data_IF_495111633446
#
_entry.id   IF_495111633446
#
_cell.length_a   1.000
_cell.length_b   1.000
_cell.length_c   1.000
_cell.angle_alpha   90.00
_cell.angle_beta   90.00
_cell.angle_gamma   90.00
#
_symmetry.space_group_name_H-M   'P 1'
#
loop_
_entity.id
_entity.type
_entity.pdbx_description
1 polymer ?
#
# COMPACT_ATOMS: atom_id res chain seq x y z
N UNK A 1 21.78 16.52 16.96
CA UNK A 1 20.57 16.14 16.52
C UNK A 1 19.90 15.52 16.38
N UNK A 2 18.77 14.30 16.53
CA UNK A 2 17.93 13.63 16.47
C UNK A 2 17.27 13.74 14.88
N UNK A 3 17.82 13.43 13.73
CA UNK A 3 17.31 13.37 12.61
C UNK A 3 15.87 12.26 13.15
N UNK A 4 15.17 12.28 13.39
CA UNK A 4 13.57 11.95 13.70
C UNK A 4 13.27 11.83 12.45
N UNK A 5 12.88 10.90 11.87
CA UNK A 5 12.16 10.58 10.24
C UNK A 5 11.11 9.51 10.47
N UNK A 6 9.60 10.05 10.34
CA UNK A 6 8.47 8.94 10.42
C UNK A 6 9.00 7.65 9.64
N UNK A 7 9.01 6.59 10.35
CA UNK A 7 9.02 5.31 10.13
C UNK A 7 7.98 4.98 9.07
N UNK A 8 6.65 4.90 10.07
CA UNK A 8 5.45 4.55 9.54
C UNK A 8 4.31 5.18 9.63
N UNK A 9 3.14 5.03 8.64
CA UNK A 9 2.00 5.63 9.35
C UNK A 9 0.75 4.04 9.03
N UNK A 10 -0.25 3.74 9.31
CA UNK A 10 -1.06 2.47 9.12
C UNK A 10 -2.78 3.47 9.91
N UNK A 11 -3.61 2.81 8.81
CA UNK A 11 -4.75 3.18 8.78
C UNK A 11 -5.90 2.23 8.86
N UNK A 12 -6.87 1.96 9.81
CA UNK A 12 -7.92 0.57 9.98
C UNK A 12 -9.17 1.26 9.20
N UNK A 13 -9.28 1.02 8.20
CA UNK A 13 -10.78 1.03 7.77
C UNK A 13 -12.14 0.38 7.15
N UNK A 14 -12.97 0.37 6.77
CA UNK A 14 -13.71 -0.51 6.03
C UNK A 14 -13.99 -0.08 4.98
N UNK A 15 -13.40 -0.89 4.04
CA UNK A 15 -13.39 -0.38 2.24
C UNK A 15 -14.79 -0.83 2.41
N UNK A 16 -15.17 -0.32 1.42
CA UNK A 16 -16.92 -0.26 0.97
C UNK A 16 -16.79 -0.32 -0.57
N UNK A 17 -17.96 -1.00 -1.50
CA UNK A 17 -17.88 -0.79 -3.01
C UNK A 17 -17.87 0.88 -3.70
N UNK A 18 -17.68 1.05 -4.73
CA UNK A 18 -16.90 1.99 -5.83
C UNK A 18 -16.51 3.33 -4.75
N UNK A 19 -16.75 4.30 -4.53
CA UNK A 19 -15.61 5.46 -3.85
C UNK A 19 -15.63 5.16 -2.46
N UNK A 20 -16.34 3.81 -1.71
CA UNK A 20 -16.06 3.99 -0.08
C UNK A 20 -14.73 3.21 -0.35
N UNK A 21 -13.50 3.92 -0.45
CA UNK A 21 -12.05 3.49 -0.24
C UNK A 21 -11.19 3.62 0.93
N UNK A 22 -10.18 3.19 1.16
CA UNK A 22 -9.66 3.61 2.23
C UNK A 22 -7.80 4.34 1.64
N UNK A 23 -8.04 5.55 2.37
CA UNK A 23 -6.68 6.27 1.75
C UNK A 23 -5.81 6.18 2.64
N UNK A 24 -4.42 6.11 2.25
CA UNK A 24 -3.10 6.27 2.93
C UNK A 24 -2.12 7.45 2.47
N UNK A 25 -2.58 8.85 2.83
CA UNK A 25 -2.12 9.45 1.94
C UNK A 25 -0.19 10.31 2.85
N UNK A 26 0.64 10.10 1.84
CA UNK A 26 2.08 11.04 2.49
C UNK A 26 2.47 11.79 1.62
N UNK A 27 3.20 12.63 2.13
CA UNK A 27 4.32 13.95 1.40
C UNK A 27 5.75 13.07 1.79
N UNK A 28 6.03 13.08 0.64
CA UNK A 28 7.97 13.18 0.66
C UNK A 28 8.03 14.44 0.67
N UNK A 29 9.01 14.96 1.90
CA UNK A 29 9.81 16.09 1.64
C UNK A 29 11.26 15.91 1.24
N UNK A 30 11.55 16.84 1.01
CA UNK A 30 13.57 17.13 0.44
C UNK A 30 13.80 17.28 -0.68
N UNK A 31 15.13 16.88 -1.14
CA UNK A 31 15.35 16.76 -2.72
C UNK A 31 15.41 15.83 -3.45
N UNK A 32 15.83 14.25 -2.31
CA UNK A 32 16.02 13.17 -2.56
C UNK A 32 15.03 12.04 -2.90
N UNK A 33 14.90 11.14 -4.01
CA UNK A 33 13.83 10.56 -3.80
C UNK A 33 14.05 9.24 -2.13
N UNK A 34 12.37 9.28 -1.67
CA UNK A 34 12.15 8.22 -0.87
C UNK A 34 11.85 6.95 -1.52
N UNK A 35 12.73 5.95 -0.91
CA UNK A 35 12.18 4.45 -1.09
C UNK A 35 11.12 4.00 -0.17
N UNK A 36 9.85 3.67 -0.48
CA UNK A 36 9.05 3.39 0.66
C UNK A 36 8.56 2.28 0.10
N UNK A 37 7.32 1.35 1.15
CA UNK A 37 6.65 0.01 0.99
C UNK A 37 5.07 0.44 1.40
N UNK A 38 4.26 0.42 0.18
CA UNK A 38 2.60 1.05 0.53
C UNK A 38 1.93 -1.06 0.97
N UNK A 39 1.22 -0.91 2.17
CA UNK A 39 0.68 -2.56 2.05
C UNK A 39 -0.76 -2.08 1.93
N UNK A 40 -1.53 -2.93 1.51
CA UNK A 40 -3.13 -3.24 1.76
C UNK A 40 -2.89 -4.94 2.67
N UNK A 41 -3.85 -4.51 3.78
CA UNK A 41 -3.60 -5.46 4.96
C UNK A 41 -5.07 -6.25 5.24
N UNK A 42 -5.41 -7.38 4.66
CA UNK A 42 -6.82 -7.19 5.12
C UNK A 42 -7.14 -9.12 5.35
N UNK A 43 -6.98 -10.11 4.93
CA UNK A 43 -6.94 -11.64 4.94
C UNK A 43 -5.68 -11.78 6.62
N UNK A 44 -4.96 -11.04 6.72
CA UNK A 44 -3.79 -11.63 7.97
C UNK A 44 -4.29 -10.65 9.24
N UNK A 45 -5.79 -9.58 9.19
CA UNK A 45 -6.00 -8.96 10.61
C UNK A 45 -7.42 -9.99 11.03
N UNK A 46 -6.83 -10.33 12.41
CA UNK A 46 -7.24 -11.16 13.39
C UNK A 46 -8.41 -10.56 13.90
N UNK A 47 -9.55 -9.68 12.93
CA UNK A 47 -10.88 -8.96 12.97
C UNK A 47 -12.02 -10.07 12.25
N UNK A 48 -13.30 -10.07 12.48
CA UNK A 48 -14.42 -10.61 11.96
C UNK A 48 -14.83 -8.94 10.73
N UNK A 49 -15.21 -9.58 9.29
CA UNK A 49 -15.56 -9.24 8.61
C UNK A 49 -13.91 -8.36 7.77
N UNK A 50 -13.17 -9.00 8.34
CA UNK A 50 -12.19 -8.32 7.22
C UNK A 50 -11.68 -8.42 5.70
N UNK A 51 -11.41 -7.43 5.13
CA UNK A 51 -11.57 -7.38 3.51
C UNK A 51 -10.50 -8.80 3.12
N UNK A 52 -11.11 -9.83 2.63
CA UNK A 52 -10.51 -11.44 1.85
C UNK A 52 -9.60 -10.93 0.83
N UNK A 53 -10.01 -9.79 -0.10
CA UNK A 53 -9.03 -9.53 -1.17
C UNK A 53 -8.43 -7.95 -1.21
N UNK A 54 -8.10 -7.70 -0.84
CA UNK A 54 -7.30 -6.27 -1.07
C UNK A 54 -6.84 -5.73 -2.04
N UNK A 55 -6.58 -4.89 -2.77
CA UNK A 55 -6.14 -4.49 -4.37
C UNK A 55 -5.42 -2.81 -3.56
N UNK A 56 -4.72 -2.72 -4.34
CA UNK A 56 -3.40 -1.04 -3.76
C UNK A 56 -3.44 -0.50 -4.85
N UNK A 57 -3.67 0.79 -4.98
CA UNK A 57 -3.47 2.17 -5.81
C UNK A 57 -2.40 3.15 -5.68
N UNK A 58 -1.29 3.36 -5.96
CA UNK A 58 -0.44 4.43 -5.93
C UNK A 58 -0.80 5.43 -6.89
N UNK A 59 -1.17 6.47 -6.01
CA UNK A 59 -1.62 8.02 -7.21
C UNK A 59 -0.31 9.01 -7.08
N UNK A 60 0.23 10.16 -7.66
CA UNK A 60 0.98 10.81 -7.36
C UNK A 60 0.42 12.59 -7.49
N UNK A 61 0.21 13.14 -7.17
CA UNK A 61 -0.13 14.68 -6.50
C UNK A 61 -1.17 15.04 -7.91
N UNK A 62 -1.17 14.74 -9.28
CA UNK A 62 -1.96 14.83 -9.94
C UNK A 62 -3.29 14.35 -10.44
N UNK A 63 -2.81 13.11 -9.91
CA UNK A 63 -3.87 11.82 -9.83
C UNK A 63 -3.42 10.80 -11.09
N UNK A 64 -2.58 10.91 -11.62
CA UNK A 64 -2.05 10.06 -11.90
C UNK A 64 -1.94 8.34 -11.79
N UNK A 65 -1.68 7.29 -11.92
CA UNK A 65 -1.53 5.99 -11.48
C UNK A 65 -0.34 5.53 -11.72
N UNK A 66 0.72 5.76 -10.91
CA UNK A 66 1.84 5.16 -10.95
C UNK A 66 1.71 3.88 -10.99
N UNK A 67 1.25 2.97 -10.02
CA UNK A 67 1.35 1.45 -9.73
C UNK A 67 0.15 1.25 -9.58
N UNK A 68 -0.33 -0.15 -9.43
CA UNK A 68 -1.17 -1.38 -8.68
C UNK A 68 -0.79 -2.36 -8.90
N UNK A 69 -1.09 -2.92 -7.48
CA UNK A 69 -1.31 -4.17 -7.16
C UNK A 69 -1.74 -5.08 -6.68
N UNK A 70 -2.49 -6.00 -6.64
CA UNK A 70 -3.82 -6.83 -5.98
C UNK A 70 -3.08 -7.76 -5.14
N UNK A 71 -2.01 -8.74 -5.66
CA UNK A 71 -1.59 -10.17 -5.24
C UNK A 71 0.30 -9.10 -5.12
N UNK A 72 0.77 -9.08 -3.96
CA UNK A 72 2.18 -9.13 -3.43
C UNK A 72 3.12 -10.12 -4.60
N UNK A 73 2.96 -11.02 -4.47
CA UNK A 73 3.65 -12.29 -5.02
C UNK A 73 3.76 -12.05 -6.20
N UNK A 74 2.68 -11.14 -7.00
CA UNK A 74 2.46 -10.86 -8.11
C UNK A 74 1.07 -11.31 -8.78
N UNK A 75 0.31 -10.94 -10.08
CA UNK A 75 -0.40 -11.74 -10.41
C UNK A 75 0.02 -12.32 -12.00
N UNK A 76 -0.63 -13.50 -12.40
CA UNK A 76 -0.45 -13.29 -14.05
C UNK A 76 -0.39 -11.91 -14.99
N UNK A 77 0.96 -12.33 -15.38
CA UNK A 77 0.35 -11.09 -16.41
C UNK A 77 1.72 -9.77 -15.83
N UNK A 78 1.19 -9.44 -14.82
CA UNK A 78 2.17 -8.84 -14.23
C UNK A 78 3.52 -8.70 -13.64
N UNK A 79 4.56 -7.32 -13.55
CA UNK A 79 5.77 -7.51 -13.46
C UNK A 79 5.66 -7.71 -11.39
N UNK A 80 5.86 -8.90 -10.99
CA UNK A 80 6.07 -9.01 -9.87
C UNK A 80 7.33 -8.21 -8.80
N UNK A 81 6.97 -7.60 -8.03
CA UNK A 81 7.99 -6.98 -6.96
C UNK A 81 8.27 -8.02 -5.59
N UNK A 82 7.96 -9.13 -5.82
CA UNK A 82 7.83 -10.10 -5.05
C UNK A 82 9.59 -9.80 -4.13
N UNK A 83 10.85 -10.23 -5.01
CA UNK A 83 11.97 -10.75 -4.44
C UNK A 83 12.70 -9.15 -3.52
N UNK A 84 12.19 -7.60 -3.81
CA UNK A 84 11.83 -6.41 -3.64
C UNK A 84 11.08 -6.18 -2.53
N UNK A 85 10.04 -6.68 -2.16
CA UNK A 85 9.13 -6.90 -1.13
C UNK A 85 9.30 -7.59 0.27
N UNK A 86 9.72 -8.66 -0.34
CA UNK A 86 10.60 -10.52 0.82
C UNK A 86 12.04 -9.67 0.96
N UNK A 87 12.77 -8.37 0.39
CA UNK A 87 14.19 -7.94 0.45
C UNK A 87 13.77 -6.93 2.14
N UNK A 88 12.71 -6.05 1.95
CA UNK A 88 12.28 -5.04 3.11
C UNK A 88 11.89 -5.90 4.39
N UNK A 89 12.01 -7.28 4.63
CA UNK A 89 11.08 -7.70 5.41
C UNK A 89 10.04 -7.54 5.99
N UNK A 90 9.21 -6.60 5.13
CA UNK A 90 8.14 -6.26 5.60
C UNK A 90 6.78 -6.70 4.25
N UNK A 91 7.08 -7.89 3.47
CA UNK A 91 6.28 -9.02 2.71
C UNK A 91 5.02 -8.79 3.94
N UNK A 92 4.16 -9.20 2.88
CA UNK A 92 2.18 -9.28 3.64
C UNK A 92 2.60 -10.97 4.06
N UNK A 93 1.65 -11.29 4.96
CA UNK A 93 1.83 -12.38 5.13
C UNK A 93 1.08 -13.78 4.46
N UNK A 94 -0.56 -12.89 4.10
CA UNK A 94 -0.88 -13.52 2.78
C UNK A 94 -0.73 -13.11 1.31
N UNK A 95 -0.77 -14.04 0.65
CA UNK A 95 -0.42 -14.26 -0.77
C UNK A 95 -1.64 -13.12 -1.73
N UNK A 96 -2.57 -12.51 -1.00
CA UNK A 96 -4.07 -12.26 -1.28
C UNK A 96 -4.05 -10.86 -0.32
N UNK A 97 -2.39 -10.25 -0.21
CA UNK A 97 -2.58 -9.04 0.19
C UNK A 97 -1.27 -8.55 -0.61
N UNK A 98 -2.05 -6.87 -0.66
CA UNK A 98 -1.26 -5.96 -2.08
C UNK A 98 0.07 -5.40 -1.18
N UNK A 99 1.11 -5.19 -1.91
CA UNK A 99 2.27 -4.81 -1.77
C UNK A 99 2.82 -3.60 -3.04
N UNK A 100 3.32 -2.67 -2.83
CA UNK A 100 4.13 -1.46 -3.62
C UNK A 100 5.35 -0.98 -3.18
N UNK A 101 6.46 -1.61 -3.39
CA UNK A 101 7.59 -0.57 -3.59
C UNK A 101 7.86 0.56 -4.23
N UNK A 102 8.46 1.40 -4.11
CA UNK A 102 8.61 2.51 -4.70
C UNK A 102 9.32 3.94 -4.21
N UNK A 103 10.32 4.11 -5.42
CA UNK A 103 11.07 5.45 -5.44
C UNK A 103 10.72 6.42 -5.65
N UNK A 104 10.14 7.48 -4.38
CA UNK A 104 8.88 8.46 -4.86
C UNK A 104 9.91 9.85 -4.55
N UNK A 105 10.08 10.60 -5.38
CA UNK A 105 10.78 11.95 -5.51
C UNK A 105 9.43 13.26 -4.32
N UNK A 106 10.14 14.21 -4.40
CA UNK A 106 9.66 14.91 -3.62
C UNK A 106 8.54 15.40 -4.21
N UNK A 107 7.17 15.40 -3.21
CA UNK A 107 5.65 15.12 -3.88
C UNK A 107 4.51 14.64 -2.88
N UNK A 108 3.74 14.99 -3.12
CA UNK A 108 2.05 14.48 -2.63
C UNK A 108 1.53 13.14 -3.28
N UNK A 109 1.70 11.82 -2.81
CA UNK A 109 1.35 10.66 -3.41
C UNK A 109 0.01 9.62 -2.48
N UNK A 110 -0.96 9.19 -3.04
CA UNK A 110 -2.52 8.70 -2.12
C UNK A 110 -2.13 7.13 -2.70
N UNK A 111 -2.12 6.50 -1.41
CA UNK A 111 -2.16 4.97 -1.69
C UNK A 111 -3.50 4.62 -1.60
N UNK A 112 -4.56 4.10 -2.16
CA UNK A 112 -5.87 3.67 -2.25
C UNK A 112 -6.15 2.54 -2.14
N UNK A 113 -6.76 1.96 -1.11
CA UNK A 113 -7.30 0.47 -0.76
C UNK A 113 -8.53 0.04 -1.44
N UNK A 114 -8.81 -0.58 -1.86
CA UNK A 114 -10.10 -0.81 -2.14
C UNK A 114 -10.46 -2.97 -1.90
N UNK A 115 -11.51 -3.01 -1.96
CA UNK A 115 -11.77 -5.15 -2.39
C UNK A 115 -11.66 -5.17 -3.79
N UNK A 116 -10.96 -6.31 -4.11
CA UNK A 116 -10.94 -6.41 -5.73
C UNK A 116 -12.93 -7.10 -6.12
N UNK A 117 -12.76 -6.56 -6.96
CA UNK A 117 -14.56 -6.99 -7.47
C UNK A 117 -15.52 -6.46 -6.89
N UNK A 118 -15.28 -5.36 -6.81
CA UNK A 118 -16.22 -4.62 -4.99
C UNK A 118 -16.59 -5.29 -4.36
N UNK A 119 -15.86 -5.77 -3.35
CA UNK A 119 -15.75 -6.39 -2.13
C UNK A 119 -15.49 -5.67 -0.91
N UNK A 120 -16.27 -5.59 0.53
CA UNK A 120 -16.08 -4.79 1.15
C UNK A 120 -15.43 -5.49 2.27
N UNK A 121 -15.18 -4.95 3.25
CA UNK A 121 -14.41 -5.62 4.62
C UNK A 121 -13.45 -4.34 5.41
N UNK A 122 -13.17 -4.60 6.08
CA UNK A 122 -11.80 -4.36 7.03
C UNK A 122 -10.89 -4.10 6.85
N UNK A 123 -9.95 -3.49 6.15
CA UNK A 123 -8.51 -3.47 5.82
C UNK A 123 -8.05 -2.67 6.81
N UNK A 124 -6.39 -2.49 6.72
CA UNK A 124 -4.79 -2.06 7.15
C UNK A 124 -4.34 -1.05 6.31
N UNK A 125 -4.45 0.39 5.32
CA UNK A 125 -3.36 0.88 4.61
C UNK A 125 -2.15 1.05 5.14
N UNK A 126 -1.23 0.80 4.69
CA UNK A 126 0.38 1.21 5.44
C UNK A 126 1.27 1.91 4.66
N UNK A 127 2.21 2.44 5.20
CA UNK A 127 3.38 3.30 4.07
C UNK A 127 4.28 3.09 5.23
N UNK A 128 5.25 2.47 4.93
CA UNK A 128 6.74 2.58 5.73
C UNK A 128 8.03 3.25 5.05
N UNK A 129 9.04 4.07 5.23
CA UNK A 129 9.52 4.54 4.65
C UNK A 129 10.75 3.22 4.55
N UNK A 130 11.39 3.19 3.39
CA UNK A 130 12.67 2.05 3.62
C UNK A 130 13.98 2.81 3.75
N UNK A 131 14.96 2.46 4.54
CA UNK A 131 16.57 2.79 4.51
C UNK A 131 17.07 2.26 3.45
#
# INVERSE_FOLDING_TARGET
DSDSQLANISTRGFAQADDGVIIGGLIVSGTDARKVILRAIGPSLPVEGRLLDPSLELYDGNGNLLQENDNWKGDAGQTSQQAEIEGTGLAPASESESAIVAALAPGNYTGIVRGKDDSTGVALVEVYALN
#
